data_IF_533349447101
#
_entry.id   IF_533349447101
#
_cell.length_a   1.000
_cell.length_b   1.000
_cell.length_c   1.000
_cell.angle_alpha   90.00
_cell.angle_beta   90.00
_cell.angle_gamma   90.00
#
_symmetry.space_group_name_H-M   'P 1'
#
loop_
_entity.id
_entity.type
_entity.pdbx_description
1 polymer ?
#
# COMPACT_ATOMS: atom_id res chain seq x y z
N UNK A 1 -13.19 15.50 12.18
CA UNK A 1 -12.24 14.78 12.95
C UNK A 1 -11.70 13.61 12.65
N UNK A 2 -10.14 14.16 12.33
CA UNK A 2 -9.46 13.46 11.15
C UNK A 2 -9.16 12.48 11.05
N UNK A 3 -9.76 11.44 9.58
CA UNK A 3 -9.67 10.10 9.32
C UNK A 3 -8.06 9.29 9.82
N UNK A 4 -7.08 10.59 9.29
CA UNK A 4 -5.91 9.62 9.62
C UNK A 4 -5.57 9.81 11.35
N UNK A 5 -6.76 10.49 12.08
CA UNK A 5 -6.10 10.39 13.43
C UNK A 5 -6.47 8.86 13.68
N UNK A 6 -7.66 8.52 13.44
CA UNK A 6 -8.17 7.29 13.46
C UNK A 6 -7.42 6.39 12.69
N UNK A 7 -6.62 6.43 11.83
CA UNK A 7 -5.96 5.58 11.23
C UNK A 7 -4.76 5.70 12.32
N UNK A 8 -4.23 6.21 12.48
CA UNK A 8 -3.03 6.55 13.62
C UNK A 8 -3.40 5.90 14.85
N UNK A 9 -4.07 5.95 15.54
CA UNK A 9 -4.53 5.03 16.76
C UNK A 9 -4.78 4.00 16.38
N UNK A 10 -5.55 3.20 15.64
CA UNK A 10 -5.74 2.00 14.64
C UNK A 10 -3.90 1.47 15.23
N UNK A 11 -3.60 1.92 14.03
CA UNK A 11 -2.33 1.40 13.44
C UNK A 11 -1.08 1.10 14.79
N UNK A 12 -1.26 2.17 15.62
CA UNK A 12 -0.58 2.51 17.07
C UNK A 12 -0.72 0.94 17.90
N UNK A 13 -1.94 0.85 17.94
CA UNK A 13 -2.66 -0.05 18.59
C UNK A 13 -2.18 -1.63 18.30
N UNK A 14 -2.52 -1.63 16.94
CA UNK A 14 -1.97 -2.62 16.02
C UNK A 14 -0.81 -3.19 16.00
N UNK A 15 0.39 -2.47 16.26
CA UNK A 15 1.68 -2.18 15.84
C UNK A 15 2.01 -2.65 17.67
N UNK A 16 1.24 -2.48 18.63
CA UNK A 16 1.85 -2.60 19.92
C UNK A 16 1.30 -4.04 20.27
N UNK A 17 0.09 -4.49 19.70
CA UNK A 17 -0.17 -6.05 19.76
C UNK A 17 0.57 -6.98 19.02
N UNK A 18 0.92 -6.61 17.91
CA UNK A 18 2.04 -7.12 17.45
C UNK A 18 3.42 -6.85 17.42
N UNK A 19 4.12 -6.81 18.90
CA UNK A 19 4.69 -6.25 19.18
C UNK A 19 5.89 -5.71 18.03
N UNK A 20 5.53 -4.50 17.44
CA UNK A 20 6.22 -4.12 16.44
C UNK A 20 6.44 -2.11 16.90
N UNK A 21 6.35 -2.18 18.26
CA UNK A 21 6.67 -0.92 18.72
C UNK A 21 8.24 -0.22 17.66
N UNK A 22 7.34 1.44 18.04
CA UNK A 22 8.63 2.54 17.57
C UNK A 22 9.01 2.13 16.26
N UNK A 23 8.08 0.97 15.17
CA UNK A 23 8.69 0.88 13.79
C UNK A 23 8.77 2.27 13.44
N UNK A 24 9.70 2.54 12.55
CA UNK A 24 9.61 3.66 11.56
C UNK A 24 8.71 3.98 10.45
N UNK A 25 8.24 2.70 9.70
CA UNK A 25 6.96 2.95 9.27
C UNK A 25 5.90 2.81 9.46
N UNK A 26 5.48 3.10 10.78
CA UNK A 26 4.13 3.49 11.00
C UNK A 26 3.19 4.64 10.53
N UNK A 27 4.39 5.75 11.32
CA UNK A 27 3.54 7.26 10.10
C UNK A 27 3.37 6.92 8.75
N UNK A 28 4.35 6.59 7.41
CA UNK A 28 4.25 6.06 6.44
C UNK A 28 2.86 5.31 6.43
N UNK A 29 2.84 4.17 7.01
CA UNK A 29 1.19 3.05 6.99
C UNK A 29 0.55 4.53 7.16
N UNK A 30 -0.32 5.30 8.22
CA UNK A 30 -1.17 6.03 8.46
C UNK A 30 -1.04 6.72 7.53
N UNK A 31 -0.11 7.36 6.97
CA UNK A 31 -0.56 8.58 5.94
C UNK A 31 -0.82 7.54 4.42
N UNK A 32 -0.24 6.15 4.11
CA UNK A 32 -0.83 5.63 3.01
C UNK A 32 -2.35 5.37 3.60
N UNK A 33 -3.14 4.72 4.03
CA UNK A 33 -4.66 4.61 4.34
C UNK A 33 -5.33 6.26 4.53
N UNK A 34 -4.65 7.13 5.23
CA UNK A 34 -5.36 8.14 4.83
C UNK A 34 -5.62 8.90 3.16
N UNK A 35 -4.42 8.75 2.57
CA UNK A 35 -4.35 8.78 1.00
C UNK A 35 -5.55 7.64 0.43
N UNK A 36 -5.51 6.56 0.42
CA UNK A 36 -6.36 5.79 -0.09
C UNK A 36 -7.76 6.06 0.23
N UNK A 37 -7.79 6.43 1.47
CA UNK A 37 -9.28 6.77 1.91
C UNK A 37 -9.88 8.20 1.61
N UNK A 38 -9.10 9.05 1.57
CA UNK A 38 -9.38 10.26 0.91
C UNK A 38 -9.48 10.46 -0.31
N UNK A 39 -8.89 9.80 -1.34
CA UNK A 39 -9.26 9.24 -2.66
C UNK A 39 -10.58 8.56 -2.86
N UNK A 40 -11.67 9.35 -2.93
CA UNK A 40 -13.42 8.83 -2.63
C UNK A 40 -13.37 7.92 -3.88
N UNK A 41 -11.98 7.05 -4.82
CA UNK A 41 -12.41 6.48 -5.71
C UNK A 41 -11.07 6.04 -5.72
N UNK A 42 -10.45 4.99 -5.30
CA UNK A 42 -9.95 3.82 -6.03
C UNK A 42 -10.36 3.26 -7.32
N UNK A 43 -12.13 3.48 -7.45
CA UNK A 43 -12.94 3.32 -8.26
C UNK A 43 -14.24 4.24 -8.15
N UNK A 44 -14.56 4.75 -9.19
CA UNK A 44 -15.76 6.14 -9.11
C UNK A 44 -17.13 5.37 -8.89
N UNK A 45 -17.80 6.19 -8.07
CA UNK A 45 -19.04 6.38 -7.47
C UNK A 45 -20.00 5.44 -8.48
N UNK A 46 -20.13 4.26 -7.61
CA UNK A 46 -21.64 3.49 -8.43
C UNK A 46 -20.70 2.58 -9.22
N UNK A 47 -19.12 2.17 -9.60
CA UNK A 47 -18.36 1.25 -10.09
C UNK A 47 -18.13 -0.09 -8.71
N UNK A 48 -18.60 -0.98 -9.56
CA UNK A 48 -18.20 -2.25 -8.82
C UNK A 48 -16.48 -2.40 -8.95
N UNK A 49 -15.57 -2.29 -7.46
CA UNK A 49 -14.74 -2.37 -7.64
C UNK A 49 -14.05 -3.43 -8.29
N UNK A 50 -12.97 -2.73 -9.28
CA UNK A 50 -12.92 -3.47 -10.41
C UNK A 50 -12.21 -4.94 -10.25
N UNK A 51 -12.29 -6.47 -10.75
CA UNK A 51 -11.85 -7.79 -10.83
C UNK A 51 -10.31 -7.65 -10.29
N UNK A 52 -10.01 -8.56 -9.31
CA UNK A 52 -8.73 -8.58 -8.70
C UNK A 52 -8.03 -9.02 -10.27
N UNK A 53 -8.23 -9.73 -11.00
CA UNK A 53 -7.57 -10.11 -12.24
C UNK A 53 -7.55 -8.50 -13.11
N UNK A 54 -8.38 -8.25 -12.94
CA UNK A 54 -7.99 -6.62 -14.09
C UNK A 54 -7.22 -5.65 -13.54
N UNK A 55 -6.99 -5.73 -12.29
CA UNK A 55 -5.91 -4.95 -11.21
C UNK A 55 -4.85 -5.56 -12.05
N UNK A 56 -4.39 -6.98 -11.49
CA UNK A 56 -3.65 -7.31 -11.70
C UNK A 56 -2.84 -7.58 -13.35
N UNK A 57 -3.94 -7.06 -14.30
CA UNK A 57 -3.62 -6.58 -15.69
C UNK A 57 -3.29 -5.14 -15.67
N UNK A 58 -3.92 -4.60 -15.12
CA UNK A 58 -3.43 -3.00 -15.25
C UNK A 58 -1.93 -2.92 -14.40
N UNK A 59 -1.45 -3.92 -13.44
CA UNK A 59 -0.19 -3.63 -13.01
C UNK A 59 0.52 -4.59 -14.00
N UNK A 60 0.62 -5.37 -14.83
CA UNK A 60 1.09 -6.09 -16.20
C UNK A 60 1.22 -5.32 -17.32
N UNK A 61 0.29 -4.93 -17.61
CA UNK A 61 0.85 -3.86 -18.62
C UNK A 61 1.48 -2.34 -18.42
N UNK A 62 1.38 -1.96 -17.36
CA UNK A 62 1.74 -1.04 -16.78
C UNK A 62 3.46 -1.60 -16.79
N UNK A 63 3.47 -2.43 -15.82
CA UNK A 63 4.85 -3.08 -16.15
C UNK A 63 5.56 -3.16 -17.50
N UNK A 64 5.10 -3.43 -18.34
CA UNK A 64 5.00 -3.84 -19.81
C UNK A 64 5.88 -2.63 -20.52
N UNK A 65 5.37 -1.47 -20.43
CA UNK A 65 5.24 -0.37 -20.98
C UNK A 65 6.53 0.39 -19.93
N UNK A 66 6.82 -0.04 -18.74
CA UNK A 66 8.03 0.10 -18.45
C UNK A 66 9.23 -0.35 -18.69
N UNK A 67 9.18 -1.37 -19.19
CA UNK A 67 10.15 -2.31 -19.28
C UNK A 67 10.89 -1.50 -21.20
N UNK A 68 9.89 -0.68 -21.42
CA UNK A 68 10.51 0.12 -22.75
C UNK A 68 11.69 0.99 -22.63
N UNK A 69 12.83 0.83 -22.72
CA UNK A 69 13.79 1.84 -22.57
C UNK A 69 13.83 3.21 -23.56
N UNK A 70 13.02 3.34 -24.19
CA UNK A 70 12.71 4.79 -24.87
C UNK A 70 11.73 5.74 -24.30
N UNK A 71 10.81 5.45 -23.37
CA UNK A 71 10.14 6.14 -22.36
C UNK A 71 10.33 6.41 -20.92
N UNK A 72 11.80 5.78 -20.88
CA UNK A 72 12.58 5.74 -19.53
C UNK A 72 11.88 7.20 -18.65
N UNK A 73 11.53 7.49 -17.63
CA UNK A 73 11.87 8.81 -16.73
C UNK A 73 11.82 8.51 -15.21
N UNK A 74 13.22 8.98 -14.68
CA UNK A 74 13.53 8.40 -13.39
C UNK A 74 12.30 8.97 -12.32
N UNK A 75 12.55 10.21 -12.26
CA UNK A 75 11.34 10.51 -11.48
C UNK A 75 9.91 9.65 -11.40
N UNK A 76 8.97 9.51 -12.97
CA UNK A 76 8.19 9.48 -12.76
C UNK A 76 8.23 7.90 -12.40
N UNK A 77 9.15 7.02 -12.76
CA UNK A 77 9.36 5.35 -12.19
C UNK A 77 8.71 5.75 -11.00
N UNK A 78 9.25 6.62 -10.09
CA UNK A 78 9.86 5.82 -8.90
C UNK A 78 8.15 7.00 -8.01
N UNK A 79 7.85 7.66 -8.75
CA UNK A 79 6.29 8.02 -8.31
C UNK A 79 5.52 6.66 -8.83
N UNK A 80 5.44 6.32 -10.37
CA UNK A 80 4.67 4.87 -10.20
C UNK A 80 4.93 3.64 -9.04
N UNK A 81 6.39 3.19 -9.50
CA UNK A 81 6.45 1.81 -8.28
C UNK A 81 6.08 2.33 -6.65
N UNK A 82 6.36 3.63 -6.13
CA UNK A 82 5.82 3.99 -5.25
C UNK A 82 4.12 3.60 -4.96
N UNK A 83 3.61 4.02 -6.06
CA UNK A 83 2.21 3.68 -5.98
C UNK A 83 1.39 2.43 -6.16
N UNK A 84 2.51 1.77 -6.68
CA UNK A 84 2.36 0.20 -6.83
C UNK A 84 2.16 -0.44 -5.54
N UNK A 85 3.52 -0.01 -5.15
CA UNK A 85 4.17 -0.74 -3.88
C UNK A 85 2.80 -0.13 -2.76
N UNK A 86 2.41 0.87 -2.58
CA UNK A 86 1.22 1.21 -1.90
C UNK A 86 0.07 0.83 -1.95
N UNK A 87 -0.04 0.68 -3.06
CA UNK A 87 -1.76 -0.51 -3.44
C UNK A 87 -1.31 -1.26 -3.33
N UNK A 88 -0.48 -2.55 -3.60
CA UNK A 88 -0.65 -3.49 -3.23
C UNK A 88 -0.66 -3.55 -1.54
N UNK A 89 0.24 -3.04 -1.12
CA UNK A 89 0.28 -3.40 0.64
C UNK A 89 -1.04 -2.89 1.01
N UNK A 90 -1.86 -1.56 0.69
CA UNK A 90 -3.40 -1.85 0.94
C UNK A 90 -4.26 -2.70 0.81
N UNK A 91 -3.91 -3.25 -0.80
CA UNK A 91 -4.07 -4.46 -1.19
C UNK A 91 -4.92 -5.77 -0.42
N UNK A 92 -2.87 -5.99 -0.05
CA UNK A 92 -2.82 -6.94 0.37
C UNK A 92 -3.48 -6.85 2.21
N UNK A 93 -3.34 -5.82 2.62
CA UNK A 93 -3.39 -5.55 3.98
C UNK A 93 -4.97 -5.17 4.13
N UNK A 94 -5.97 -4.86 3.37
CA UNK A 94 -7.13 -4.14 3.74
C UNK A 94 -8.28 -5.07 3.30
N UNK A 95 -7.79 -5.53 1.75
CA UNK A 95 -8.67 -6.61 0.94
C UNK A 95 -8.30 -7.74 1.07
N UNK A 96 -7.36 -8.33 2.40
CA UNK A 96 -6.81 -9.51 2.43
C UNK A 96 -7.35 -10.90 1.65
N UNK A 97 -8.97 -10.65 2.22
CA UNK A 97 -9.78 -11.85 1.93
C UNK A 97 -9.98 -12.04 0.20
N UNK A 98 -10.18 -10.97 -0.29
CA UNK A 98 -10.33 -11.41 -1.56
C UNK A 98 -9.09 -11.35 -2.83
N UNK A 99 -7.86 -10.83 -2.08
CA UNK A 99 -6.60 -11.03 -2.39
C UNK A 99 -6.23 -12.55 -2.91
N UNK A 100 -6.74 -13.22 -1.33
CA UNK A 100 -6.26 -14.50 -1.21
C UNK A 100 -7.34 -15.68 -1.91
N UNK A 101 -8.22 -14.97 -2.06
CA UNK A 101 -9.73 -15.96 -2.90
C UNK A 101 -9.13 -15.71 -4.22
N UNK A 102 -8.43 -15.36 -5.47
CA UNK A 102 -8.04 -14.75 -6.38
C UNK A 102 -6.47 -15.62 -6.94
N UNK A 103 -5.92 -16.70 -5.68
CA UNK A 103 -4.42 -17.10 -6.02
C UNK A 103 -4.06 -16.39 -6.35
N UNK A 104 -3.88 -14.76 -6.64
CA UNK A 104 -2.91 -13.88 -6.97
C UNK A 104 -2.27 -13.26 -5.20
N UNK A 105 -2.50 -13.52 -4.25
CA UNK A 105 -1.93 -13.20 -3.34
C UNK A 105 -0.05 -13.26 -3.23
N UNK A 106 0.74 -14.18 -4.51
CA UNK A 106 2.17 -14.23 -4.26
C UNK A 106 2.69 -13.23 -5.03
N UNK A 107 1.54 -12.98 -6.15
CA UNK A 107 1.65 -12.01 -7.37
C UNK A 107 2.18 -10.49 -6.39
N UNK A 108 0.50 -9.90 -5.98
CA UNK A 108 0.89 -8.93 -4.90
C UNK A 108 1.90 -8.92 -3.97
N UNK A 109 2.08 -9.59 -3.47
CA UNK A 109 3.07 -9.61 -2.68
C UNK A 109 4.37 -9.08 -3.30
N UNK A 110 5.20 -9.87 -4.44
CA UNK A 110 6.48 -9.86 -4.97
C UNK A 110 6.11 -9.01 -5.75
N UNK A 111 5.28 -7.94 -6.38
CA UNK A 111 5.02 -7.00 -7.30
C UNK A 111 5.08 -5.59 -5.97
N UNK A 112 4.57 -5.64 -5.25
CA UNK A 112 4.87 -4.67 -4.05
C UNK A 112 6.55 -4.43 -3.28
N UNK A 113 7.05 -5.67 -2.89
CA UNK A 113 8.61 -5.55 -2.43
C UNK A 113 9.43 -5.21 -3.87
N UNK A 114 9.08 -5.73 -5.23
CA UNK A 114 10.00 -5.26 -6.03
C UNK A 114 9.84 -3.40 -6.30
N UNK A 115 8.41 -3.49 -6.26
CA UNK A 115 8.25 -1.53 -6.45
C UNK A 115 9.02 -0.92 -5.23
N UNK A 116 8.97 -1.16 -3.82
CA UNK A 116 9.59 -1.17 -2.93
C UNK A 116 10.98 -0.68 -3.03
N UNK A 117 11.44 -2.10 -3.56
CA UNK A 117 13.37 -1.64 -3.79
C UNK A 117 13.58 -0.44 -4.85
N UNK A 118 12.74 -0.92 -5.76
CA UNK A 118 13.27 0.23 -6.58
C UNK A 118 13.08 1.28 -6.24
N UNK A 119 12.36 2.16 -5.88
CA UNK A 119 12.15 3.41 -4.89
C UNK A 119 13.36 3.29 -4.10
N UNK A 120 13.93 3.09 -3.50
CA UNK A 120 14.55 2.68 -2.38
C UNK A 120 15.84 2.85 -3.43
N UNK A 121 16.67 1.64 -4.92
CA UNK A 121 17.46 2.21 -4.92
C UNK A 121 17.68 3.29 -5.54
N UNK A 122 16.83 3.82 -6.50
CA UNK A 122 16.60 5.09 -6.93
C UNK A 122 17.13 5.96 -5.81
N UNK A 123 16.34 6.05 -4.88
CA UNK A 123 16.43 6.99 -3.55
C UNK A 123 18.14 7.21 -3.25
N UNK A 124 18.85 5.98 -3.11
CA UNK A 124 19.94 5.86 -2.82
C UNK A 124 20.73 6.38 -3.78
N UNK A 125 21.14 6.32 -4.88
CA UNK A 125 21.63 7.28 -6.25
C UNK A 125 21.27 8.31 -6.48
N UNK A 126 20.03 8.99 -6.07
CA UNK A 126 19.52 10.21 -6.01
C UNK A 126 20.25 11.24 -5.58
N UNK A 127 19.39 12.79 -5.30
CA UNK A 127 19.79 13.72 -4.55
C UNK A 127 20.04 13.24 -2.75
N UNK A 128 20.63 14.00 -2.26
CA UNK A 128 20.72 14.20 -1.09
C UNK A 128 19.28 14.05 0.60
N UNK A 129 18.07 14.70 -0.28
CA UNK A 129 16.55 14.84 0.14
C UNK A 129 15.97 14.14 -0.04
N UNK A 130 16.10 13.24 -1.37
CA UNK A 130 15.33 11.71 -1.67
C UNK A 130 15.96 10.81 -1.28
N UNK A 131 17.20 10.48 -0.85
CA UNK A 131 17.99 9.74 -0.20
C UNK A 131 18.02 9.01 1.37
N UNK A 132 17.48 10.19 2.15
CA UNK A 132 16.88 10.03 3.60
C UNK A 132 15.37 9.22 3.15
N UNK A 133 14.75 9.30 2.47
CA UNK A 133 13.53 8.27 2.25
C UNK A 133 13.93 6.66 2.06
N UNK A 134 15.32 6.69 1.43
CA UNK A 134 15.79 4.97 1.06
C UNK A 134 15.52 4.31 1.65
N UNK A 135 15.83 4.13 2.92
CA UNK A 135 16.07 3.09 3.83
C UNK A 135 14.35 3.00 4.39
N UNK A 136 13.34 3.96 4.72
CA UNK A 136 11.71 3.63 4.59
C UNK A 136 11.76 2.51 4.00
N UNK A 137 11.67 3.01 2.30
CA UNK A 137 11.26 1.45 0.91
C UNK A 137 11.98 0.27 1.14
N UNK A 138 13.32 0.64 1.90
CA UNK A 138 14.08 -1.02 2.04
C UNK A 138 13.51 -1.65 3.01
N UNK A 139 12.82 -0.83 4.06
CA UNK A 139 12.06 -1.50 5.19
C UNK A 139 11.32 -1.82 4.60
N UNK A 140 10.16 -1.18 4.22
CA UNK A 140 8.93 -1.61 3.92
C UNK A 140 8.72 -2.98 2.56
N UNK A 141 9.88 -2.93 1.48
CA UNK A 141 10.42 -4.23 0.54
C UNK A 141 10.25 -5.26 1.71
N UNK A 142 11.42 -5.37 2.66
CA UNK A 142 11.76 -6.69 3.18
C UNK A 142 11.13 -6.97 3.85
N UNK A 143 10.08 -5.99 4.71
CA UNK A 143 8.70 -6.26 5.53
C UNK A 143 7.70 -6.64 4.97
N UNK A 144 7.57 -6.31 4.07
CA UNK A 144 6.13 -5.99 3.47
C UNK A 144 5.40 -7.07 3.55
N UNK A 145 5.03 -8.53 4.02
CA UNK A 145 4.24 -9.06 4.62
C UNK A 145 3.83 -8.94 6.19
N UNK A 146 4.86 -8.70 6.91
CA UNK A 146 4.37 -7.98 8.30
C UNK A 146 3.41 -6.98 8.71
N UNK A 147 4.07 -6.20 7.32
CA UNK A 147 2.98 -4.68 7.52
C UNK A 147 1.79 -5.07 6.61
N UNK A 148 1.84 -6.05 5.62
CA UNK A 148 0.10 -6.73 5.30
C UNK A 148 -0.56 -6.84 6.41
N UNK A 149 0.32 -8.30 6.92
CA UNK A 149 -0.46 -8.48 8.03
C UNK A 149 -0.63 -7.45 9.70
N UNK A 150 -0.06 -6.34 9.42
CA UNK A 150 -0.46 -5.18 10.94
C UNK A 150 -1.83 -4.36 9.94
N UNK A 151 -1.56 -3.78 8.78
CA UNK A 151 -2.88 -3.53 8.08
C UNK A 151 -4.23 -4.54 8.37
N UNK A 152 -4.10 -6.04 7.91
CA UNK A 152 -5.01 -6.88 8.18
C UNK A 152 -5.65 -6.99 9.46
N UNK A 153 -4.63 -7.12 10.74
CA UNK A 153 -5.09 -6.91 11.80
C UNK A 153 -5.78 -5.75 12.40
N UNK A 154 -4.97 -4.54 12.42
CA UNK A 154 -5.77 -3.19 12.05
C UNK A 154 -7.28 -3.54 11.66
N UNK A 155 -7.33 -3.46 10.95
CA UNK A 155 -8.79 -3.49 10.01
C UNK A 155 -9.93 -4.62 10.79
N UNK A 156 -9.18 -5.45 11.65
CA UNK A 156 -10.13 -6.23 11.99
C UNK A 156 -10.48 -6.18 13.10
N UNK A 157 -9.48 -6.10 13.88
CA UNK A 157 -9.45 -5.52 15.60
C UNK A 157 -10.33 -4.28 15.68
N UNK A 158 -9.65 -3.08 15.42
CA UNK A 158 -9.92 -1.68 15.44
C UNK A 158 -10.66 -0.77 14.26
N UNK A 159 -10.85 -1.35 13.34
CA UNK A 159 -12.30 -0.69 12.59
C UNK A 159 -13.24 -1.29 12.80
N UNK A 160 -13.87 -1.74 13.67
CA UNK A 160 -15.09 -1.81 14.55
C UNK A 160 -15.64 -0.77 14.95
N UNK A 161 -15.02 0.19 15.10
CA UNK A 161 -15.96 1.69 15.34
C UNK A 161 -15.57 2.84 14.56
N UNK A 162 -15.40 2.49 13.57
CA UNK A 162 -15.06 3.62 12.39
C UNK A 162 -16.04 4.63 12.64
N UNK A 163 -14.91 5.44 12.13
CA UNK A 163 -16.42 6.97 11.47
C UNK A 163 -16.83 6.73 10.68
N UNK A 164 -18.14 7.18 10.41
CA UNK A 164 -19.24 7.44 9.41
C UNK A 164 -18.60 7.84 8.30
N UNK A 165 -17.92 6.85 7.14
CA UNK A 165 -16.62 7.24 6.39
C UNK A 165 -17.14 6.13 5.15
N UNK A 166 -17.46 6.81 3.86
CA UNK A 166 -17.46 5.63 2.58
C UNK A 166 -16.69 4.17 2.66
N UNK A 167 -15.10 4.65 3.01
CA UNK A 167 -14.08 3.80 2.87
C UNK A 167 -14.46 2.53 3.52
N UNK A 168 -14.79 2.64 5.07
CA UNK A 168 -15.44 1.30 5.69
C UNK A 168 -16.98 0.61 5.03
N UNK A 169 -17.59 1.60 4.31
CA UNK A 169 -18.67 0.80 3.67
C UNK A 169 -18.42 -0.17 2.37
N UNK A 170 -17.39 0.32 2.17
CA UNK A 170 -16.57 -0.72 1.05
C UNK A 170 -17.09 -2.60 1.12
N UNK A 171 -18.11 -2.62 0.94
CA UNK A 171 -18.38 -4.14 1.16
C UNK A 171 -17.61 -5.43 0.35
N UNK A 172 -16.83 -5.98 1.46
CA UNK A 172 -15.81 -6.82 1.53
C UNK A 172 -16.30 -8.24 0.92
N UNK A 173 -16.86 -8.32 0.04
CA UNK A 173 -17.47 -9.39 -0.60
C UNK A 173 -16.68 -10.64 -0.70
#
# INVERSE_FOLDING_TARGET
>A
MELRAFFDRALRASFHDLALDNDPASPYLVDLLTRFARTENLYPRGVVMPRLETVVDLLLETQAVWEDPEHFQPEHEVTVCRHIGDFTLFMTGIFRERVERTASAGYYVAQGKRAYHFVSEHGRASSRATADAAPLYRRLADRFERYAGALDYARRVYFVDHPGHPFFQLRFG
#
